data_IF_459394053901
#
_entry.id   IF_459394053901
#
_cell.length_a   1.000
_cell.length_b   1.000
_cell.length_c   1.000
_cell.angle_alpha   90.00
_cell.angle_beta   90.00
_cell.angle_gamma   90.00
#
_symmetry.space_group_name_H-M   'P 1'
#
loop_
_entity.id
_entity.type
_entity.pdbx_description
1 polymer ?
#
# COMPACT_ATOMS: atom_id res chain seq x y z
N UNK A 1 21.60 9.17 -0.11
CA UNK A 1 19.92 9.90 -1.11
C UNK A 1 21.23 10.89 -2.25
N UNK A 2 20.56 10.75 -2.85
CA UNK A 2 21.06 11.64 -4.32
C UNK A 2 20.56 13.29 -4.10
N UNK A 3 21.43 14.05 -4.13
CA UNK A 3 21.03 15.81 -3.90
C UNK A 3 20.29 15.96 -4.90
N UNK A 4 19.29 16.84 -4.40
CA UNK A 4 18.48 17.50 -4.85
C UNK A 4 18.70 18.96 -6.27
N UNK A 5 20.10 19.35 -5.90
CA UNK A 5 20.26 20.21 -7.08
C UNK A 5 21.01 19.24 -8.60
N UNK A 6 21.26 17.45 -8.06
CA UNK A 6 21.46 16.96 -9.53
C UNK A 6 20.26 16.70 -9.82
N UNK A 7 18.67 16.41 -9.31
CA UNK A 7 17.59 15.82 -9.28
C UNK A 7 17.20 16.92 -10.64
N UNK A 8 17.48 18.46 -10.07
CA UNK A 8 17.26 19.76 -11.04
C UNK A 8 18.06 19.47 -12.04
N UNK A 9 19.04 19.27 -11.91
CA UNK A 9 20.21 19.20 -13.33
C UNK A 9 20.04 18.20 -14.25
N UNK A 10 19.23 17.51 -13.75
CA UNK A 10 18.55 16.28 -14.96
C UNK A 10 17.41 16.80 -15.81
N UNK A 11 16.72 17.31 -14.76
CA UNK A 11 15.60 18.49 -15.19
C UNK A 11 15.91 18.87 -16.61
N UNK A 12 16.59 19.59 -15.86
CA UNK A 12 16.79 20.90 -17.36
C UNK A 12 17.64 20.41 -18.04
N UNK A 13 18.53 19.50 -18.05
CA UNK A 13 18.65 18.74 -19.05
C UNK A 13 18.13 17.72 -20.41
N UNK A 14 16.68 17.64 -19.52
CA UNK A 14 16.08 16.59 -20.31
C UNK A 14 14.98 17.38 -21.05
N UNK A 15 14.60 18.88 -20.87
CA UNK A 15 13.93 19.43 -21.14
C UNK A 15 14.56 20.78 -22.34
N UNK A 16 15.85 21.17 -21.63
CA UNK A 16 16.53 21.65 -22.96
C UNK A 16 16.95 20.62 -24.01
N UNK A 17 16.78 19.13 -24.00
CA UNK A 17 16.79 18.67 -25.12
C UNK A 17 15.54 17.61 -25.87
N UNK A 18 14.61 17.84 -25.09
CA UNK A 18 13.27 17.82 -25.53
C UNK A 18 13.14 16.40 -25.43
N UNK A 19 13.81 15.33 -24.81
CA UNK A 19 13.56 13.93 -24.21
C UNK A 19 13.08 13.36 -22.82
N UNK A 20 13.35 12.03 -22.62
CA UNK A 20 13.09 12.01 -21.14
C UNK A 20 14.78 11.87 -20.70
N UNK A 21 13.98 12.16 -19.41
CA UNK A 21 15.06 11.85 -18.07
C UNK A 21 16.21 10.92 -18.60
N UNK A 22 15.81 9.76 -18.24
CA UNK A 22 16.26 8.65 -18.87
C UNK A 22 17.34 8.39 -19.91
N UNK A 23 16.69 9.15 -20.88
CA UNK A 23 17.46 9.30 -21.86
C UNK A 23 18.52 10.32 -22.19
N UNK A 24 18.91 11.24 -20.92
CA UNK A 24 19.78 12.40 -20.88
C UNK A 24 21.19 11.68 -20.76
N UNK A 25 22.43 11.83 -21.60
CA UNK A 25 23.64 11.22 -21.09
C UNK A 25 23.94 11.94 -19.39
N UNK A 26 24.87 11.03 -19.21
CA UNK A 26 25.37 11.44 -17.37
C UNK A 26 26.33 12.53 -17.66
N UNK A 27 26.64 12.88 -18.80
CA UNK A 27 28.06 14.30 -18.74
C UNK A 27 27.11 15.16 -19.13
N UNK A 28 25.65 15.01 -19.44
CA UNK A 28 24.83 16.56 -19.99
C UNK A 28 24.54 16.69 -18.55
N UNK A 29 23.79 16.06 -18.09
CA UNK A 29 23.88 15.89 -16.25
C UNK A 29 24.86 16.39 -15.93
N UNK A 30 25.84 16.30 -15.57
CA UNK A 30 27.14 16.79 -14.96
C UNK A 30 27.26 18.08 -15.55
N UNK A 31 27.93 18.37 -16.28
CA UNK A 31 27.68 20.01 -17.49
C UNK A 31 26.29 20.72 -16.45
N UNK A 32 24.98 20.09 -16.65
CA UNK A 32 24.08 21.19 -16.10
C UNK A 32 24.44 21.40 -14.70
N UNK A 33 24.57 20.57 -13.73
CA UNK A 33 25.16 20.58 -12.48
C UNK A 33 26.41 21.31 -12.27
N UNK A 34 26.99 21.86 -12.99
CA UNK A 34 28.14 22.60 -12.86
C UNK A 34 29.07 21.27 -12.30
N UNK A 35 29.17 20.10 -12.53
CA UNK A 35 30.14 19.84 -11.52
C UNK A 35 31.10 18.28 -12.72
N UNK A 36 31.84 17.73 -12.24
CA UNK A 36 32.44 16.58 -13.18
C UNK A 36 32.01 15.13 -13.28
N UNK A 37 31.47 14.79 -14.13
CA UNK A 37 31.11 13.33 -14.36
C UNK A 37 31.69 12.54 -13.42
N UNK A 38 32.72 12.04 -13.01
CA UNK A 38 33.17 11.59 -11.58
C UNK A 38 32.64 12.22 -10.21
N UNK A 39 32.82 13.10 -9.87
CA UNK A 39 31.79 13.60 -8.85
C UNK A 39 30.52 13.33 -9.09
N UNK A 40 29.47 13.19 -10.36
CA UNK A 40 28.36 13.17 -10.77
C UNK A 40 28.01 11.99 -10.07
N UNK A 41 28.76 10.72 -10.85
CA UNK A 41 29.03 9.26 -10.33
C UNK A 41 29.00 8.57 -9.18
N UNK A 42 29.88 9.62 -8.47
CA UNK A 42 29.98 9.50 -6.83
C UNK A 42 28.21 9.45 -5.94
N UNK A 43 27.73 11.09 -6.47
CA UNK A 43 27.03 11.57 -5.30
C UNK A 43 25.51 10.39 -6.07
N UNK A 44 25.67 10.08 -7.19
CA UNK A 44 24.35 9.05 -7.23
C UNK A 44 24.71 7.50 -7.25
N UNK A 45 25.56 7.05 -6.24
CA UNK A 45 26.28 5.98 -5.75
C UNK A 45 26.51 4.77 -6.87
N UNK A 46 26.91 5.49 -8.05
CA UNK A 46 27.60 4.78 -9.07
C UNK A 46 26.76 4.22 -10.29
N UNK A 47 25.37 4.47 -10.12
CA UNK A 47 24.09 3.94 -10.97
C UNK A 47 23.65 5.18 -11.58
N UNK A 48 23.42 4.37 -12.53
CA UNK A 48 22.09 5.48 -13.11
C UNK A 48 20.46 5.28 -12.48
N UNK A 49 20.49 4.55 -12.28
CA UNK A 49 19.05 4.04 -11.87
C UNK A 49 18.88 5.15 -10.59
N UNK A 50 19.92 5.22 -9.53
CA UNK A 50 19.79 6.02 -8.16
C UNK A 50 19.37 7.61 -8.88
N UNK A 51 19.62 7.91 -9.70
CA UNK A 51 19.05 9.31 -10.31
C UNK A 51 17.85 9.00 -10.69
N UNK A 52 17.46 8.08 -11.60
CA UNK A 52 16.19 8.08 -11.98
C UNK A 52 14.87 7.49 -11.06
N UNK A 53 15.32 6.58 -9.97
CA UNK A 53 14.47 7.08 -8.37
C UNK A 53 14.15 8.30 -7.86
N UNK A 54 15.38 9.08 -7.80
CA UNK A 54 15.12 10.45 -7.42
C UNK A 54 14.34 11.35 -8.14
N UNK A 55 14.12 10.91 -9.16
CA UNK A 55 13.14 12.01 -10.18
C UNK A 55 12.01 11.42 -9.85
N UNK A 56 11.67 10.33 -9.90
CA UNK A 56 10.51 9.99 -9.61
C UNK A 56 9.69 9.99 -8.76
N UNK A 57 10.84 9.97 -7.22
CA UNK A 57 10.32 11.06 -5.41
C UNK A 57 10.45 11.66 -6.14
N UNK A 58 10.78 12.72 -6.88
CA UNK A 58 10.52 14.20 -7.15
C UNK A 58 8.78 14.31 -7.89
N UNK A 59 8.09 13.13 -8.54
CA UNK A 59 7.49 13.29 -8.80
C UNK A 59 7.23 13.49 -10.67
N UNK A 60 8.62 13.34 -11.16
CA UNK A 60 8.26 13.38 -12.54
C UNK A 60 8.91 11.87 -13.12
N UNK A 61 8.20 11.52 -13.88
CA UNK A 61 8.22 10.07 -14.52
C UNK A 61 9.62 10.45 -15.63
N UNK A 62 10.89 9.67 -15.10
CA UNK A 62 11.70 10.02 -16.12
C UNK A 62 12.39 9.25 -17.27
N UNK A 63 10.90 8.58 -17.53
CA UNK A 63 11.42 7.92 -18.81
C UNK A 63 11.72 6.29 -18.17
N UNK A 64 11.97 5.43 -19.32
CA UNK A 64 13.43 4.45 -19.31
C UNK A 64 12.04 3.43 -18.46
N UNK A 65 13.52 1.80 -18.37
CA UNK A 65 13.07 0.69 -17.81
C UNK A 65 13.15 0.96 -16.53
N UNK A 66 11.78 1.13 -15.21
CA UNK A 66 12.07 1.01 -13.84
C UNK A 66 13.16 0.69 -13.59
N UNK A 67 13.73 0.34 -12.43
CA UNK A 67 14.90 -0.14 -11.28
C UNK A 67 14.80 -1.53 -11.45
N UNK A 68 15.67 -2.27 -11.11
CA UNK A 68 15.82 -3.86 -10.93
C UNK A 68 14.89 -4.06 -9.63
N UNK A 69 14.66 -3.06 -8.70
CA UNK A 69 14.15 -3.14 -7.31
C UNK A 69 12.78 -2.87 -7.77
N UNK A 70 12.21 -2.10 -8.65
CA UNK A 70 10.71 -1.81 -9.00
C UNK A 70 9.93 -2.77 -9.17
N UNK A 71 11.00 -3.04 -10.59
CA UNK A 71 10.61 -4.40 -11.54
C UNK A 71 10.33 -5.68 -10.88
N UNK A 72 11.05 -6.19 -9.82
CA UNK A 72 11.33 -7.36 -9.19
C UNK A 72 10.30 -7.76 -8.11
N UNK A 73 9.42 -6.17 -7.58
CA UNK A 73 8.30 -5.77 -6.62
C UNK A 73 7.71 -6.19 -7.50
N UNK A 74 6.62 -5.80 -8.53
CA UNK A 74 5.90 -5.94 -9.60
C UNK A 74 5.94 -7.15 -10.04
N UNK A 75 6.89 -7.71 -10.69
CA UNK A 75 6.73 -9.06 -11.07
C UNK A 75 6.58 -9.94 -9.35
N UNK A 76 7.04 -9.77 -8.84
CA UNK A 76 6.77 -10.64 -7.24
C UNK A 76 5.26 -10.66 -6.88
N UNK A 77 4.51 -9.33 -6.91
CA UNK A 77 3.38 -9.10 -6.48
C UNK A 77 2.53 -9.60 -7.46
N UNK A 78 2.59 -9.77 -8.91
CA UNK A 78 1.70 -10.01 -10.43
C UNK A 78 1.86 -12.09 -9.49
N UNK A 79 2.96 -12.51 -9.56
CA UNK A 79 2.82 -14.13 -8.91
C UNK A 79 2.41 -14.30 -8.10
N UNK A 80 2.72 -13.50 -6.71
CA UNK A 80 1.89 -13.72 -5.35
C UNK A 80 0.20 -13.81 -5.91
N UNK A 81 -0.52 -12.60 -6.57
CA UNK A 81 -1.55 -12.61 -6.56
C UNK A 81 -2.55 -13.42 -7.47
N UNK A 82 -1.40 -14.17 -8.48
CA UNK A 82 -1.96 -15.27 -9.21
C UNK A 82 -1.75 -16.64 -9.08
N UNK A 83 -0.52 -16.69 -8.75
CA UNK A 83 -0.42 -18.08 -8.00
C UNK A 83 0.12 -18.24 -6.37
N UNK A 84 -0.49 -17.17 -5.84
CA UNK A 84 0.18 -17.70 -4.89
C UNK A 84 1.62 -17.49 -4.37
N UNK A 85 1.87 -17.66 -2.72
CA UNK A 85 3.35 -17.38 -2.61
C UNK A 85 4.58 -18.43 -2.73
N UNK A 86 3.65 -19.61 -3.28
CA UNK A 86 4.58 -20.81 -3.68
C UNK A 86 5.08 -20.31 -5.10
N UNK A 87 4.34 -20.09 -5.68
CA UNK A 87 5.10 -19.45 -7.02
C UNK A 87 6.11 -18.54 -7.00
N UNK A 88 6.64 -17.46 -6.04
CA UNK A 88 7.22 -16.83 -6.31
C UNK A 88 8.95 -17.29 -5.49
N UNK A 89 9.46 -17.63 -6.64
CA UNK A 89 10.58 -18.29 -6.60
C UNK A 89 12.12 -16.68 -7.32
N UNK A 90 13.19 -16.74 -7.03
CA UNK A 90 13.79 -15.88 -7.27
C UNK A 90 14.17 -15.96 -8.93
N UNK A 91 14.06 -17.00 -9.60
CA UNK A 91 14.15 -17.30 -10.98
C UNK A 91 13.25 -16.65 -11.49
N UNK A 92 11.84 -17.42 -11.67
CA UNK A 92 10.28 -16.55 -11.90
C UNK A 92 10.14 -15.58 -11.76
N UNK A 93 11.10 -14.63 -10.14
CA UNK A 93 10.60 -13.15 -10.13
C UNK A 93 12.07 -12.77 -11.59
N UNK A 94 13.23 -13.56 -11.75
CA UNK A 94 14.03 -12.58 -12.67
C UNK A 94 13.44 -12.33 -13.75
N UNK A 95 13.02 -13.63 -15.02
CA UNK A 95 12.01 -14.02 -15.54
C UNK A 95 11.12 -12.80 -15.81
N UNK A 96 10.49 -12.93 -14.61
CA UNK A 96 9.34 -11.32 -14.82
C UNK A 96 9.78 -10.06 -14.49
N UNK A 97 10.76 -10.13 -14.19
CA UNK A 97 11.71 -8.89 -13.99
C UNK A 97 12.77 -8.34 -15.41
N UNK A 98 13.19 -9.25 -16.09
CA UNK A 98 13.75 -9.54 -16.87
C UNK A 98 15.14 -9.00 -16.80
N UNK A 99 15.83 -9.58 -15.64
CA UNK A 99 16.70 -9.35 -14.89
C UNK A 99 17.33 -10.52 -14.53
N UNK A 100 18.94 -10.65 -13.94
CA UNK A 100 19.02 -12.22 -13.20
C UNK A 100 19.34 -11.96 -12.30
N UNK A 101 19.01 -13.74 -11.42
CA UNK A 101 18.46 -14.00 -10.32
C UNK A 101 20.22 -13.27 -9.44
N UNK A 102 21.36 -13.09 -9.98
CA UNK A 102 22.37 -12.68 -9.07
C UNK A 102 21.64 -10.94 -9.03
N UNK A 103 21.38 -10.46 -10.03
CA UNK A 103 20.91 -8.88 -9.82
C UNK A 103 19.74 -8.89 -8.67
N UNK A 104 18.95 -9.50 -8.71
CA UNK A 104 18.25 -10.18 -7.30
C UNK A 104 18.45 -10.01 -5.93
N UNK A 105 19.97 -10.75 -6.31
CA UNK A 105 20.41 -10.98 -4.41
C UNK A 105 21.31 -9.82 -4.73
N UNK A 106 21.59 -8.69 -5.51
CA UNK A 106 22.22 -7.77 -5.38
C UNK A 106 21.38 -6.29 -4.80
N UNK A 107 20.23 -6.62 -5.39
CA UNK A 107 19.06 -5.51 -4.52
C UNK A 107 18.76 -5.91 -3.31
N UNK A 108 18.01 -7.16 -3.34
CA UNK A 108 17.51 -7.22 -2.02
C UNK A 108 18.33 -8.14 -1.04
N UNK A 109 19.76 -9.17 -1.51
CA UNK A 109 19.77 -10.23 -0.19
C UNK A 109 19.30 -11.46 -0.39
N UNK A 110 18.16 -11.29 -0.94
CA UNK A 110 17.27 -12.77 -0.83
C UNK A 110 15.61 -12.47 -1.01
N UNK A 111 15.60 -13.69 -0.93
CA UNK A 111 13.89 -14.36 -1.21
C UNK A 111 13.09 -12.72 -0.36
N UNK A 112 13.68 -13.60 1.19
CA UNK A 112 12.21 -12.74 2.42
C UNK A 112 12.53 -10.96 2.06
N UNK A 113 13.53 -10.44 2.05
CA UNK A 113 14.01 -9.20 2.03
C UNK A 113 12.76 -8.57 0.73
N UNK A 114 12.77 -9.31 -0.71
CA UNK A 114 12.42 -9.00 -1.61
C UNK A 114 10.51 -9.01 -1.24
N UNK A 115 10.45 -9.95 -0.66
CA UNK A 115 8.55 -10.05 0.17
C UNK A 115 8.62 -9.21 0.97
N UNK A 116 9.51 -8.58 1.89
CA UNK A 116 9.29 -7.74 2.88
C UNK A 116 8.94 -5.87 1.90
N UNK A 117 9.41 -6.16 1.09
CA UNK A 117 9.95 -4.92 -0.10
C UNK A 117 8.13 -4.93 -0.48
N UNK A 118 8.25 -6.46 -1.03
CA UNK A 118 5.89 -6.10 -1.29
C UNK A 118 4.98 -5.57 -0.27
N UNK A 119 5.41 -6.46 0.73
CA UNK A 119 4.91 -6.37 1.75
C UNK A 119 4.32 -4.85 2.18
N UNK A 120 5.56 -3.52 2.30
CA UNK A 120 5.80 -2.77 2.34
C UNK A 120 5.01 -1.68 1.68
N UNK A 121 4.96 -1.82 0.09
CA UNK A 121 4.46 -1.55 -1.39
C UNK A 121 2.89 -1.70 -1.06
N UNK A 122 2.52 -2.45 -1.09
CA UNK A 122 1.14 -3.04 -1.20
C UNK A 122 0.28 -3.24 0.03
N UNK A 123 1.26 -3.20 1.00
CA UNK A 123 0.07 -3.48 2.27
C UNK A 123 -0.54 -2.05 2.30
N UNK A 124 -1.94 -1.78 2.31
CA UNK A 124 -2.41 -0.61 2.48
C UNK A 124 -2.19 0.32 3.80
N UNK A 125 -1.90 1.84 3.58
CA UNK A 125 -1.60 2.60 4.49
C UNK A 125 -3.67 2.92 4.89
N UNK A 126 -3.91 2.19 5.58
CA UNK A 126 -5.38 2.76 6.03
C UNK A 126 -5.52 3.80 6.60
N UNK A 127 -5.16 5.05 6.38
CA UNK A 127 -5.19 6.45 6.94
C UNK A 127 -6.60 6.79 7.23
N UNK A 128 -7.17 5.83 8.59
CA UNK A 128 -8.21 6.49 9.30
C UNK A 128 -8.40 7.85 10.22
N UNK A 129 -7.03 8.47 10.58
CA UNK A 129 -7.22 9.57 10.81
C UNK A 129 -7.71 10.64 10.25
N UNK A 130 -7.80 10.79 8.42
CA UNK A 130 -8.26 11.88 8.18
C UNK A 130 -9.86 12.09 7.70
N UNK A 131 -10.47 10.79 8.53
CA UNK A 131 -11.75 10.36 8.95
C UNK A 131 -12.04 11.04 10.30
N UNK A 132 -11.62 10.52 10.93
CA UNK A 132 -11.61 11.03 12.64
C UNK A 132 -11.20 12.40 13.13
N UNK A 133 -10.42 13.13 12.28
CA UNK A 133 -9.91 13.97 12.54
C UNK A 133 -11.17 15.37 11.75
N UNK A 134 -11.75 14.85 11.18
CA UNK A 134 -12.61 15.59 10.55
C UNK A 134 -13.53 16.43 11.76
N UNK A 135 -14.01 17.65 11.58
CA UNK A 135 -14.94 17.94 12.33
C UNK A 135 -16.20 17.99 12.34
N UNK A 136 -17.10 17.38 13.56
CA UNK A 136 -18.35 17.30 13.62
C UNK A 136 -19.12 16.54 12.32
N UNK A 137 -18.26 15.19 12.35
CA UNK A 137 -19.56 14.31 11.48
C UNK A 137 -19.77 13.95 11.96
N UNK A 138 -21.59 13.29 11.50
CA UNK A 138 -22.44 12.72 12.41
C UNK A 138 -21.84 10.97 12.34
N UNK A 139 -22.35 10.58 13.37
CA UNK A 139 -21.82 8.81 13.17
C UNK A 139 -22.07 7.55 12.37
N UNK A 140 -22.88 7.85 11.70
CA UNK A 140 -23.13 7.20 10.92
C UNK A 140 -22.47 7.25 9.36
N UNK A 141 -21.93 8.41 9.14
CA UNK A 141 -21.14 9.30 8.23
C UNK A 141 -19.67 8.70 8.42
N UNK A 142 -19.36 8.81 9.69
CA UNK A 142 -17.71 8.72 10.09
C UNK A 142 -17.77 6.42 10.09
N UNK A 143 -18.86 6.13 10.71
CA UNK A 143 -18.96 5.11 10.34
C UNK A 143 -18.94 4.30 8.99
N UNK A 144 -19.32 4.68 7.98
CA UNK A 144 -19.54 4.66 7.11
C UNK A 144 -18.10 4.83 5.82
N UNK A 145 -17.46 6.29 6.28
CA UNK A 145 -16.53 6.61 5.44
C UNK A 145 -15.10 5.96 5.97
N UNK A 146 -15.14 5.30 7.44
CA UNK A 146 -14.02 4.08 7.65
C UNK A 146 -14.51 2.83 7.03
N UNK A 147 -15.73 2.31 6.61
CA UNK A 147 -15.62 1.23 5.79
C UNK A 147 -15.79 1.36 4.16
N UNK A 148 -15.47 2.69 3.53
CA UNK A 148 -15.24 2.99 2.17
C UNK A 148 -13.86 3.17 2.54
N UNK A 149 -12.99 3.60 3.35
CA UNK A 149 -11.18 3.82 3.09
C UNK A 149 -11.13 1.92 3.09
N UNK A 150 -11.71 1.30 4.20
CA UNK A 150 -11.08 -0.32 4.35
C UNK A 150 -11.63 -0.58 3.02
N UNK A 151 -12.74 -0.61 1.98
CA UNK A 151 -12.99 -1.04 0.85
C UNK A 151 -12.15 -0.68 -0.02
N UNK A 152 -12.13 0.41 0.14
CA UNK A 152 -10.71 1.10 -1.01
C UNK A 152 -9.92 0.68 -1.29
N UNK A 153 -9.00 -0.30 -0.32
CA UNK A 153 -7.66 -0.22 0.43
C UNK A 153 -7.40 -2.30 -0.81
N UNK A 154 -8.73 -2.76 -0.69
CA UNK A 154 -9.12 -3.90 -1.08
C UNK A 154 -9.81 -4.02 -2.69
N UNK A 155 -9.75 -2.74 -3.27
CA UNK A 155 -10.45 -2.91 -4.76
C UNK A 155 -9.33 -2.46 -5.22
N UNK A 156 -8.32 -1.31 -4.23
CA UNK A 156 -6.82 -1.16 -4.86
C UNK A 156 -6.17 -2.44 -5.61
N UNK A 157 -6.01 -3.36 -4.68
CA UNK A 157 -5.27 -4.57 -4.66
C UNK A 157 -5.86 -5.79 -4.20
N UNK A 158 -6.65 -5.93 -5.44
CA UNK A 158 -7.59 -7.41 -4.72
C UNK A 158 -7.34 -8.85 -5.10
N UNK A 159 -6.06 -8.82 -5.65
CA UNK A 159 -5.70 -10.14 -5.58
C UNK A 159 -4.57 -9.97 -4.92
N UNK A 160 -3.00 -8.75 -5.41
CA UNK A 160 -2.10 -9.25 -3.88
C UNK A 160 -2.45 -9.01 -2.27
N UNK A 161 -3.22 -7.81 -1.82
CA UNK A 161 -3.69 -7.76 -0.32
C UNK A 161 -4.20 -8.68 -0.01
N UNK A 162 -4.79 -9.90 -0.64
CA UNK A 162 -5.94 -11.49 -0.26
C UNK A 162 -4.11 -12.04 0.29
N UNK A 163 -3.80 -12.22 -1.01
CA UNK A 163 -2.33 -12.81 -0.66
C UNK A 163 -1.30 -12.70 0.07
N UNK A 164 -1.04 -11.49 0.68
CA UNK A 164 -0.10 -10.83 1.61
C UNK A 164 -0.86 -11.56 3.13
N UNK A 165 -2.05 -11.13 3.20
CA UNK A 165 -2.83 -11.43 4.55
C UNK A 165 -2.74 -13.13 4.67
N UNK A 166 -2.83 -13.81 3.78
CA UNK A 166 -2.84 -15.39 3.60
C UNK A 166 -2.17 -15.67 4.28
N UNK A 167 -0.55 -15.45 3.62
CA UNK A 167 0.84 -15.52 4.06
C UNK A 167 1.23 -14.81 5.40
N UNK A 168 1.15 -13.82 5.88
CA UNK A 168 1.14 -13.45 7.30
C UNK A 168 0.15 -14.38 8.48
N UNK A 169 -1.28 -14.64 8.17
CA UNK A 169 -1.81 -15.33 9.22
C UNK A 169 -0.78 -17.25 9.08
N UNK A 170 -0.47 -16.92 7.97
CA UNK A 170 0.28 -18.53 7.96
C UNK A 170 1.87 -18.41 8.28
N UNK A 171 2.34 -17.39 8.58
CA UNK A 171 4.03 -17.37 8.95
C UNK A 171 3.69 -16.14 10.12
N UNK A 172 3.04 -16.17 11.09
CA UNK A 172 3.10 -14.77 12.45
C UNK A 172 4.37 -14.36 13.02
N UNK A 173 5.03 -15.22 12.80
CA UNK A 173 6.72 -15.18 13.24
C UNK A 173 7.76 -14.11 12.42
N UNK A 174 6.93 -14.30 11.44
CA UNK A 174 7.89 -14.01 10.05
C UNK A 174 8.21 -12.48 10.30
N UNK A 175 9.21 -11.76 10.10
CA UNK A 175 9.23 -10.25 9.79
C UNK A 175 8.23 -9.55 9.21
N UNK A 176 8.14 -10.14 8.12
CA UNK A 176 7.49 -9.87 6.84
C UNK A 176 6.57 -9.18 7.20
N UNK A 177 5.68 -10.49 7.55
CA UNK A 177 4.48 -10.50 8.32
C UNK A 177 4.24 -9.69 9.73
N UNK A 178 5.41 -9.39 10.34
CA UNK A 178 5.02 -8.31 11.49
C UNK A 178 4.54 -7.37 11.30
N UNK A 179 5.54 -6.78 10.04
CA UNK A 179 5.68 -5.34 9.52
C UNK A 179 4.25 -5.24 8.87
N UNK A 180 3.36 -6.11 8.20
CA UNK A 180 2.17 -6.37 8.07
C UNK A 180 0.75 -5.68 9.27
N UNK A 181 1.27 -6.37 10.16
CA UNK A 181 0.28 -6.62 11.46
C UNK A 181 1.08 -5.32 12.17
N UNK A 182 2.22 -4.82 11.72
CA UNK A 182 2.09 -3.70 13.20
C UNK A 182 1.79 -2.38 12.24
N UNK A 183 2.01 -2.19 10.76
CA UNK A 183 1.58 -0.93 10.21
C UNK A 183 -0.39 -1.09 9.83
N UNK A 184 -0.30 -1.82 9.32
CA UNK A 184 -2.17 -2.38 8.83
C UNK A 184 -2.81 -2.46 9.92
N UNK A 185 -2.67 -3.74 11.03
CA UNK A 185 -3.67 -3.65 11.84
C UNK A 185 -3.83 -2.79 12.73
N UNK A 186 -2.44 -2.81 13.89
CA UNK A 186 -2.39 -2.40 14.84
C UNK A 186 -2.91 -0.82 14.95
N UNK A 187 -2.31 0.49 13.98
CA UNK A 187 -2.72 1.67 13.63
C UNK A 187 -4.44 1.66 13.44
N UNK A 188 -4.68 0.40 12.34
CA UNK A 188 -6.14 0.86 12.73
C UNK A 188 -7.30 -0.09 14.14
N UNK A 189 -6.57 -0.58 14.57
CA UNK A 189 -7.27 -1.15 16.38
C UNK A 189 -7.16 0.30 16.91
N UNK A 190 -6.16 0.73 16.80
CA UNK A 190 -5.48 1.65 18.00
C UNK A 190 -6.65 3.28 17.59
N UNK A 191 -6.41 3.48 16.25
CA UNK A 191 -6.94 4.58 15.81
C UNK A 191 -8.81 4.82 16.25
N UNK A 192 -9.05 3.51 15.63
CA UNK A 192 -10.82 2.75 15.53
C UNK A 192 -10.92 2.88 17.34
N UNK A 193 -10.52 2.36 17.40
CA UNK A 193 -10.15 2.52 19.25
C UNK A 193 -10.42 3.63 20.15
N UNK A 194 -9.14 4.39 19.68
CA UNK A 194 -9.54 5.67 20.09
C UNK A 194 -10.55 6.40 20.12
N UNK A 195 -11.48 6.40 18.74
CA UNK A 195 -12.99 6.98 18.41
C UNK A 195 -14.03 6.03 18.77
N UNK A 196 -14.21 5.03 18.92
CA UNK A 196 -15.35 4.28 19.66
C UNK A 196 -15.38 4.59 21.32
N UNK A 197 -14.11 5.03 21.98
CA UNK A 197 -13.75 5.54 23.25
C UNK A 197 -14.26 6.43 23.22
N UNK A 198 -14.31 7.54 22.45
CA UNK A 198 -14.61 9.17 22.62
C UNK A 198 -16.02 8.87 22.39
N UNK A 199 -16.14 8.36 21.39
CA UNK A 199 -18.36 8.21 21.14
C UNK A 199 -19.10 7.49 22.28
N UNK A 200 -18.64 6.36 22.98
CA UNK A 200 -19.22 5.66 24.18
C UNK A 200 -19.00 6.70 25.14
N UNK A 201 -17.91 7.53 25.35
CA UNK A 201 -17.85 8.56 26.97
C UNK A 201 -18.94 9.58 26.04
N UNK A 202 -19.20 10.23 24.96
CA UNK A 202 -20.16 10.88 24.76
C UNK A 202 -21.94 10.56 24.78
N UNK A 203 -21.68 9.43 24.83
CA UNK A 203 -22.91 8.25 24.83
C UNK A 203 -23.55 8.36 23.62
N UNK A 204 -22.77 7.97 22.45
CA UNK A 204 -23.59 7.75 20.49
C UNK A 204 -23.09 6.51 20.94
N UNK A 205 -22.50 5.58 21.30
CA UNK A 205 -22.04 4.14 21.40
C UNK A 205 -22.46 3.56 22.92
N UNK A 206 -22.57 2.55 22.51
CA UNK A 206 -23.19 1.48 24.26
C UNK A 206 -21.73 1.08 24.52
N UNK A 207 -21.54 1.15 25.82
CA UNK A 207 -20.27 0.70 26.14
C UNK A 207 -20.35 -1.29 26.79
N UNK A 208 -19.41 -1.73 25.63
CA UNK A 208 -19.26 -2.35 24.83
C UNK A 208 -17.72 -3.08 25.14
N UNK A 209 -16.95 -4.22 25.56
CA UNK A 209 -15.99 -4.10 25.48
C UNK A 209 -14.86 -3.79 23.74
N UNK A 210 -14.07 -3.00 23.84
CA UNK A 210 -13.25 -2.16 22.91
C UNK A 210 -13.07 -3.34 21.83
N UNK A 211 -12.64 -4.17 22.00
CA UNK A 211 -11.65 -5.07 20.80
C UNK A 211 -13.00 -5.79 20.13
N UNK A 212 -13.77 -6.23 20.66
CA UNK A 212 -15.19 -6.96 19.94
C UNK A 212 -15.85 -5.85 19.26
N UNK A 213 -16.00 -4.52 20.13
CA UNK A 213 -16.69 -3.61 19.25
C UNK A 213 -15.60 -3.02 17.78
N UNK A 214 -14.62 -3.02 18.28
CA UNK A 214 -13.40 -2.90 16.43
C UNK A 214 -14.13 -4.29 15.46
N UNK A 215 -14.10 -5.44 16.08
CA UNK A 215 -14.18 -6.65 14.92
C UNK A 215 -15.55 -6.36 14.47
N UNK A 216 -16.60 -6.38 15.62
CA UNK A 216 -17.68 -5.94 15.06
C UNK A 216 -18.18 -5.06 14.10
N UNK A 217 -17.23 -3.87 14.01
CA UNK A 217 -17.54 -2.71 13.04
C UNK A 217 -16.21 -3.20 11.60
N UNK A 218 -15.43 -3.14 11.91
CA UNK A 218 -14.35 -3.77 10.65
C UNK A 218 -14.49 -5.13 9.98
N UNK A 219 -14.77 -5.97 11.11
CA UNK A 219 -14.53 -7.35 10.34
C UNK A 219 -16.18 -7.64 9.67
N UNK A 220 -16.91 -6.92 9.07
CA UNK A 220 -18.23 -7.33 8.00
C UNK A 220 -17.94 -7.06 6.97
N UNK A 221 -16.79 -5.73 6.77
CA UNK A 221 -16.40 -5.44 5.48
C UNK A 221 -15.37 -5.98 5.29
N UNK A 222 -14.24 -5.91 6.31
CA UNK A 222 -12.81 -6.83 5.84
C UNK A 222 -12.94 -8.35 5.49
N UNK A 223 -14.06 -8.53 6.12
CA UNK A 223 -14.46 -10.19 5.64
C UNK A 223 -15.33 -10.02 3.97
N UNK A 224 -15.77 -9.59 4.15
CA UNK A 224 -16.45 -9.33 2.86
C UNK A 224 -15.69 -9.31 1.24
N UNK A 225 -14.63 -7.86 1.49
CA UNK A 225 -14.02 -7.84 0.51
C UNK A 225 -12.75 -8.48 -0.01
N UNK A 226 -12.27 -9.50 1.59
CA UNK A 226 -11.13 -10.43 0.89
C UNK A 226 -11.80 -11.72 0.48
N UNK A 227 -12.73 -11.87 0.89
CA UNK A 227 -13.48 -13.08 0.28
C UNK A 227 -14.52 -12.86 -1.06
N UNK A 228 -14.53 -11.66 -1.36
CA UNK A 228 -15.32 -11.20 -3.00
C UNK A 228 -14.51 -11.63 -3.91
N UNK A 229 -13.43 -11.56 -4.50
CA UNK A 229 -12.54 -12.85 -5.31
C UNK A 229 -12.96 -14.15 -5.41
N UNK A 230 -13.20 -15.11 -4.15
CA UNK A 230 -13.48 -16.25 -4.12
C UNK A 230 -14.76 -16.36 -4.57
N UNK A 231 -15.76 -15.32 -4.12
CA UNK A 231 -17.51 -15.75 -4.39
C UNK A 231 -17.88 -15.09 -5.86
N UNK A 232 -16.92 -14.39 -6.35
CA UNK A 232 -16.74 -13.83 -7.55
C UNK A 232 -16.58 -15.14 -8.72
N UNK A 233 -15.86 -16.54 -8.18
CA UNK A 233 -15.86 -18.09 -8.83
C UNK A 233 -16.90 -18.73 -8.96
N UNK A 234 -17.84 -18.39 -7.84
CA UNK A 234 -18.84 -19.46 -8.10
C UNK A 234 -20.17 -18.16 -8.75
N UNK A 235 -20.35 -18.78 -10.15
CA UNK A 235 -21.51 -18.63 -10.87
C UNK A 235 -22.71 -18.61 -10.51
N UNK A 236 -23.12 -18.65 -8.98
CA UNK A 236 -24.49 -19.03 -8.42
C UNK A 236 -24.97 -17.56 -7.08
N UNK A 237 -23.75 -16.79 -7.06
CA UNK A 237 -23.37 -15.60 -5.90
C UNK A 237 -23.80 -14.52 -7.03
N UNK A 238 -24.76 -13.48 -7.08
CA UNK A 238 -25.07 -12.36 -7.28
C UNK A 238 -23.82 -11.13 -6.22
N UNK A 239 -23.03 -10.78 -6.11
CA UNK A 239 -22.76 -9.82 -4.83
C UNK A 239 -23.22 -8.68 -5.67
N UNK A 240 -23.61 -8.04 -3.88
CA UNK A 240 -23.80 -6.26 -4.08
C UNK A 240 -22.79 -5.93 -4.33
N UNK A 241 -23.22 -4.64 -5.14
CA UNK A 241 -21.85 -3.71 -5.53
C UNK A 241 -21.54 -3.11 -4.10
N UNK A 242 -19.83 -2.64 -4.47
CA UNK A 242 -19.17 -2.66 -2.93
C UNK A 242 -20.00 -1.60 -1.96
N UNK A 243 -20.65 -0.31 -2.61
CA UNK A 243 -21.75 1.14 -2.10
C UNK A 243 -22.63 0.19 -0.90
N UNK A 244 -23.59 -0.64 -1.85
CA UNK A 244 -24.74 -1.17 -1.15
C UNK A 244 -24.60 -2.04 0.04
N UNK A 245 -23.32 -2.93 0.21
CA UNK A 245 -22.37 -3.57 1.00
C UNK A 245 -22.08 -2.94 1.96
N UNK A 246 -21.06 -1.62 1.71
CA UNK A 246 -20.74 -0.67 2.88
C UNK A 246 -22.13 0.08 3.55
N UNK A 247 -23.44 0.41 3.17
CA UNK A 247 -24.50 0.82 3.48
C UNK A 247 -24.95 -0.69 4.64
N UNK A 248 -25.14 -1.77 3.72
CA UNK A 248 -25.67 -2.73 4.47
C UNK A 248 -24.86 -2.83 6.26
N UNK A 249 -23.63 -2.94 6.29
CA UNK A 249 -22.68 -3.15 7.15
C UNK A 249 -22.82 -1.84 8.26
N UNK A 250 -22.78 -0.40 7.55
CA UNK A 250 -22.97 0.65 8.15
C UNK A 250 -24.40 0.59 9.29
N UNK A 251 -25.70 0.21 8.52
CA UNK A 251 -27.02 -0.04 8.94
C UNK A 251 -26.43 -1.23 10.39
N UNK A 252 -26.17 -2.31 9.86
CA UNK A 252 -26.16 -3.41 11.14
C UNK A 252 -25.03 -2.86 12.11
N UNK A 253 -23.89 -2.37 11.98
CA UNK A 253 -23.48 -1.60 13.01
C UNK A 253 -23.91 -0.94 13.88
N UNK A 254 -24.55 0.02 13.11
CA UNK A 254 -25.29 1.37 14.39
C UNK A 254 -26.73 0.29 14.90
N UNK A 255 -27.55 -0.13 14.11
CA UNK A 255 -28.43 -0.84 15.08
C UNK A 255 -27.50 -1.24 16.39
N UNK A 256 -26.28 -2.02 16.53
CA UNK A 256 -25.97 -2.74 17.27
C UNK A 256 -25.19 -2.40 18.39
N UNK A 257 -24.52 -1.00 17.86
CA UNK A 257 -23.87 -0.49 18.81
C UNK A 257 -24.21 0.97 19.31
N UNK A 258 -25.01 1.88 18.38
CA UNK A 258 -25.28 2.94 19.03
C UNK A 258 -26.44 3.17 20.08
N UNK A 259 -26.51 4.26 20.49
CA UNK A 259 -27.61 4.62 21.18
C UNK A 259 -28.68 5.25 21.04
N UNK A 260 -29.84 5.09 20.84
CA UNK A 260 -30.92 6.06 20.08
C UNK A 260 -30.83 7.53 20.84
N UNK A 261 -30.94 8.54 20.23
CA UNK A 261 -31.13 9.66 20.63
C UNK A 261 -32.48 9.54 21.80
N UNK A 262 -32.33 10.35 23.09
CA UNK A 262 -33.47 10.36 23.74
C UNK A 262 -35.11 10.96 23.23
N UNK A 263 -36.07 10.21 22.81
CA UNK A 263 -36.98 10.58 22.88
C UNK A 263 -37.52 11.61 23.79
N UNK A 264 -37.42 12.85 22.73
CA UNK A 264 -37.78 14.14 23.78
C UNK A 264 -39.36 14.19 24.02
#
# INVERSE_FOLDING_TARGET
>A
MVPEDVVKAALRAAQMRGVPVAEVPLVAVAEEAGISRSTLLRRIGGSRAALDDAVRAAGVDPGGQLSVRERAIEATAGLLGHDGLKAVTLERVADGAQCSVHSLYAAFGGRDALLYAVYERYSPDVDVDIVLDAPQQELRETVRSIFRIVADAFQHEPRVLPAIIADALARPGDPAAQAVYHKAISRMVENVGRWITAEIAAGRLRDLPLLPLVQQMVGPVFSYFLLSPIYERFNQVSLPNPEDAIETFTEAFLRAAAIPPAEA
#
